data_IF_080584086838
#
_entry.id   IF_080584086838
#
_cell.length_a   1.000
_cell.length_b   1.000
_cell.length_c   1.000
_cell.angle_alpha   90.00
_cell.angle_beta   90.00
_cell.angle_gamma   90.00
#
_symmetry.space_group_name_H-M   'P 1'
#
loop_
_entity.id
_entity.type
_entity.pdbx_description
1 polymer ?
#
# COMPACT_ATOMS: atom_id res chain seq x y z
N UNK A 1 38.53 -51.75 -41.47
CA UNK A 1 37.56 -52.53 -41.33
C UNK A 1 37.18 -52.40 -39.60
N UNK A 2 36.01 -52.65 -39.07
CA UNK A 2 34.73 -52.70 -39.64
C UNK A 2 33.34 -51.59 -38.97
N UNK A 3 32.48 -50.75 -39.80
CA UNK A 3 31.03 -50.47 -39.33
C UNK A 3 30.46 -51.13 -38.53
N UNK A 4 29.33 -51.13 -37.76
CA UNK A 4 27.95 -51.42 -37.22
C UNK A 4 26.86 -50.65 -37.20
N UNK A 5 26.38 -50.34 -38.44
CA UNK A 5 24.87 -50.97 -38.12
C UNK A 5 23.90 -50.59 -36.98
N UNK A 6 23.00 -49.89 -37.48
CA UNK A 6 21.58 -49.68 -36.79
C UNK A 6 20.72 -50.90 -37.46
N UNK A 7 19.79 -51.48 -36.54
CA UNK A 7 18.52 -51.73 -36.03
C UNK A 7 18.11 -52.73 -35.00
N UNK A 8 16.99 -52.09 -34.39
CA UNK A 8 15.49 -53.11 -34.21
C UNK A 8 15.80 -54.57 -33.29
N UNK A 9 14.82 -54.19 -32.59
CA UNK A 9 13.63 -54.15 -31.95
C UNK A 9 13.13 -54.55 -30.56
N UNK A 10 12.04 -54.52 -30.30
CA UNK A 10 11.33 -55.44 -28.81
C UNK A 10 11.17 -54.96 -28.05
N UNK A 11 10.21 -54.57 -27.20
CA UNK A 11 9.02 -54.61 -27.01
C UNK A 11 8.11 -55.55 -26.23
N UNK A 12 7.93 -55.13 -25.03
CA UNK A 12 7.35 -56.02 -24.02
C UNK A 12 6.55 -54.69 -22.94
N UNK A 13 5.35 -55.60 -22.91
CA UNK A 13 4.54 -54.27 -21.75
C UNK A 13 4.54 -55.15 -20.86
N UNK A 14 4.29 -54.47 -19.77
CA UNK A 14 3.67 -55.08 -18.28
C UNK A 14 2.16 -54.03 -17.93
N UNK A 15 1.22 -55.02 -17.54
CA UNK A 15 0.16 -54.50 -17.10
C UNK A 15 0.40 -54.47 -15.56
N UNK A 16 -0.24 -53.55 -14.65
CA UNK A 16 -0.42 -53.55 -13.30
C UNK A 16 -1.95 -53.48 -13.83
N UNK A 17 -2.30 -54.60 -12.38
CA UNK A 17 -3.88 -55.10 -12.43
C UNK A 17 -4.35 -54.01 -10.72
N UNK A 18 -5.20 -53.13 -10.98
CA UNK A 18 -5.87 -53.18 -10.38
C UNK A 18 -7.10 -54.35 -9.81
N UNK A 19 -7.17 -54.48 -8.59
CA UNK A 19 -7.60 -55.40 -7.61
C UNK A 19 -8.72 -54.70 -6.67
N UNK A 20 -10.03 -54.64 -6.70
CA UNK A 20 -11.35 -53.83 -6.51
C UNK A 20 -11.32 -54.84 -4.73
N UNK A 21 -11.45 -54.29 -3.17
CA UNK A 21 -12.10 -54.69 -2.44
C UNK A 21 -12.88 -53.70 -2.11
N UNK A 22 -14.63 -54.58 -1.98
CA UNK A 22 -15.48 -53.48 -1.46
C UNK A 22 -16.60 -54.47 -1.31
N UNK A 23 -16.83 -55.10 0.37
CA UNK A 23 -17.92 -56.14 0.82
C UNK A 23 -18.13 -56.10 1.89
N UNK A 24 -19.33 -55.42 1.85
CA UNK A 24 -20.82 -55.53 2.66
C UNK A 24 -20.65 -55.33 3.87
N UNK A 25 -21.77 -54.67 4.41
CA UNK A 25 -22.50 -54.95 6.10
C UNK A 25 -23.00 -53.81 6.87
N UNK A 26 -23.88 -53.45 6.24
CA UNK A 26 -25.75 -53.89 7.13
C UNK A 26 -25.54 -53.53 8.49
N UNK A 27 -26.65 -52.75 8.59
CA UNK A 27 -27.45 -52.62 9.76
C UNK A 27 -26.96 -51.76 11.26
N UNK A 28 -28.00 -51.43 12.09
CA UNK A 28 -28.77 -50.77 11.92
C UNK A 28 -29.31 -50.02 13.39
N UNK A 29 -30.60 -49.43 13.74
CA UNK A 29 -31.29 -49.41 14.61
C UNK A 29 -30.91 -48.27 15.84
N UNK A 30 -32.35 -47.53 16.31
CA UNK A 30 -32.70 -47.68 17.65
C UNK A 30 -31.64 -46.68 19.04
N UNK A 31 -32.25 -45.53 19.69
CA UNK A 31 -33.31 -45.57 20.51
C UNK A 31 -32.85 -44.20 21.43
N UNK A 32 -33.56 -43.23 21.76
CA UNK A 32 -34.14 -42.59 22.92
C UNK A 32 -32.60 -42.05 23.42
N UNK A 33 -32.72 -41.33 24.42
CA UNK A 33 -33.80 -39.97 24.84
C UNK A 33 -33.29 -39.30 25.99
N UNK A 34 -34.33 -38.08 25.97
CA UNK A 34 -33.59 -37.32 27.69
C UNK A 34 -31.98 -36.69 28.07
N UNK A 35 -32.23 -35.46 28.04
CA UNK A 35 -32.73 -34.87 29.49
C UNK A 35 -32.12 -33.79 29.37
N UNK A 36 -33.65 -32.53 29.61
CA UNK A 36 -33.81 -31.49 29.93
C UNK A 36 -33.13 -31.14 31.31
N UNK A 37 -32.43 -29.81 31.31
CA UNK A 37 -31.65 -29.14 32.63
C UNK A 37 -31.82 -27.80 31.86
N UNK A 38 -32.42 -26.53 31.94
CA UNK A 38 -32.03 -25.17 32.67
C UNK A 38 -30.71 -24.63 32.53
N UNK A 39 -30.64 -23.59 32.48
CA UNK A 39 -29.76 -22.43 32.49
C UNK A 39 -29.94 -21.26 31.71
N UNK A 40 -31.29 -20.53 32.51
CA UNK A 40 -31.54 -19.01 32.20
C UNK A 40 -30.18 -18.56 32.63
N UNK A 41 -29.74 -17.38 32.31
CA UNK A 41 -28.48 -16.65 32.68
C UNK A 41 -29.23 -15.15 32.18
N UNK A 42 -29.79 -14.23 32.90
CA UNK A 42 -30.03 -13.25 32.79
C UNK A 42 -28.42 -12.58 32.51
N UNK A 43 -28.43 -11.81 31.68
CA UNK A 43 -27.72 -10.52 31.71
C UNK A 43 -27.66 -9.33 32.57
N UNK A 44 -26.88 -9.29 33.30
CA UNK A 44 -27.25 -7.80 34.31
C UNK A 44 -26.58 -6.43 33.06
N UNK A 45 -27.14 -6.05 32.93
CA UNK A 45 -27.28 -4.54 32.23
C UNK A 45 -25.96 -4.02 33.82
N UNK A 46 -25.25 -3.51 32.59
CA UNK A 46 -24.29 -2.38 33.43
C UNK A 46 -24.39 -0.95 33.33
N UNK A 47 -25.24 -0.15 34.34
CA UNK A 47 -25.64 1.16 34.20
C UNK A 47 -24.25 2.19 33.87
N UNK A 48 -24.22 2.20 32.70
CA UNK A 48 -23.11 3.49 32.21
C UNK A 48 -23.81 4.56 32.59
N UNK A 49 -23.16 5.50 33.27
CA UNK A 49 -23.36 6.95 33.71
C UNK A 49 -22.78 7.55 33.01
N UNK A 50 -24.04 7.84 32.10
CA UNK A 50 -23.72 8.93 31.05
C UNK A 50 -23.49 10.29 31.89
N UNK A 51 -21.71 10.91 32.04
CA UNK A 51 -21.97 12.22 32.69
C UNK A 51 -21.83 13.41 31.21
N UNK A 52 -22.89 13.95 31.23
CA UNK A 52 -23.96 14.78 30.68
C UNK A 52 -22.82 16.35 30.92
N UNK A 53 -21.64 16.48 30.12
CA UNK A 53 -21.55 17.35 30.07
C UNK A 53 -21.95 18.91 29.52
N UNK A 54 -22.52 20.20 30.40
CA UNK A 54 -23.30 21.37 29.66
C UNK A 54 -21.86 22.02 29.80
N UNK A 55 -22.67 22.32 28.09
CA UNK A 55 -21.91 23.60 27.90
C UNK A 55 -21.78 25.02 28.38
N UNK A 56 -21.11 25.81 28.89
CA UNK A 56 -21.20 26.89 29.59
C UNK A 56 -20.73 28.07 28.43
N UNK A 57 -21.67 28.93 28.31
CA UNK A 57 -22.19 29.95 27.94
C UNK A 57 -20.92 30.56 27.77
N UNK A 58 -20.44 31.49 26.88
CA UNK A 58 -18.98 32.28 26.56
C UNK A 58 -20.16 33.38 26.07
N UNK A 59 -20.06 35.10 27.19
CA UNK A 59 -20.61 35.95 26.81
C UNK A 59 -19.62 36.65 25.63
N UNK A 60 -19.98 37.06 24.58
CA UNK A 60 -19.26 38.06 23.78
C UNK A 60 -19.86 39.25 24.22
N UNK A 61 -18.56 39.78 24.46
CA UNK A 61 -18.58 41.32 25.06
C UNK A 61 -18.81 42.38 23.74
N UNK A 62 -19.69 43.02 23.64
CA UNK A 62 -19.61 44.53 22.50
C UNK A 62 -18.76 45.06 22.75
N UNK A 63 -17.98 45.43 21.71
CA UNK A 63 -17.30 46.62 21.76
C UNK A 63 -17.94 47.36 20.75
N UNK A 64 -18.22 48.90 22.01
CA UNK A 64 -19.11 49.51 20.98
C UNK A 64 -18.02 50.47 20.01
N UNK A 65 -18.34 51.20 18.60
CA UNK A 65 -17.14 51.69 18.08
C UNK A 65 -18.63 52.69 17.77
N UNK A 66 -18.14 54.15 17.66
CA UNK A 66 -19.07 55.53 17.60
C UNK A 66 -19.95 55.60 16.62
N UNK A 67 -20.93 56.01 16.08
CA UNK A 67 -21.46 56.61 14.37
C UNK A 67 -21.03 58.04 14.50
N UNK A 68 -20.06 58.23 13.80
CA UNK A 68 -20.08 59.57 13.01
C UNK A 68 -19.94 59.79 12.05
N UNK A 69 -20.31 59.53 10.98
CA UNK A 69 -20.06 60.01 9.29
C UNK A 69 -21.19 60.67 8.53
N UNK A 70 -21.90 61.40 8.22
CA UNK A 70 -23.07 61.56 7.10
C UNK A 70 -22.28 62.12 6.08
N UNK A 71 -22.63 61.73 4.55
CA UNK A 71 -23.13 62.18 3.96
C UNK A 71 -22.12 63.28 2.80
N UNK A 72 -21.77 62.66 1.79
CA UNK A 72 -21.17 63.78 0.56
C UNK A 72 -21.45 62.78 -0.29
N UNK A 73 -23.21 63.30 -1.02
CA UNK A 73 -23.09 62.94 -2.26
C UNK A 73 -22.28 63.49 -3.81
N UNK A 74 -21.51 63.15 -3.97
CA UNK A 74 -21.13 63.56 -5.33
C UNK A 74 -21.46 62.99 -6.59
N UNK A 75 -22.05 63.47 -7.37
CA UNK A 75 -22.33 63.45 -9.08
C UNK A 75 -21.63 63.61 -9.78
N UNK A 76 -21.03 62.33 -10.27
CA UNK A 76 -20.13 62.32 -12.04
C UNK A 76 -20.78 61.60 -12.34
N UNK A 77 -21.06 62.73 -13.97
CA UNK A 77 -21.86 62.39 -14.95
C UNK A 77 -21.28 60.95 -15.50
N UNK A 78 -22.09 60.21 -16.32
CA UNK A 78 -21.76 59.30 -17.86
C UNK A 78 -20.95 59.60 -18.80
N UNK A 79 -20.15 59.73 -18.84
CA UNK A 79 -19.04 60.21 -20.17
C UNK A 79 -18.51 58.64 -20.63
N UNK A 80 -19.26 58.27 -22.08
CA UNK A 80 -19.46 56.98 -22.82
C UNK A 80 -18.20 57.66 -23.36
N UNK A 81 -16.93 56.73 -23.20
CA UNK A 81 -15.71 56.26 -23.99
C UNK A 81 -15.33 54.97 -24.04
N UNK A 82 -15.82 54.58 -25.67
CA UNK A 82 -15.51 53.44 -26.12
C UNK A 82 -13.76 53.09 -25.86
N UNK A 83 -13.11 52.29 -25.57
CA UNK A 83 -12.46 51.60 -25.51
C UNK A 83 -11.87 50.26 -26.34
N UNK A 84 -11.16 50.11 -26.81
CA UNK A 84 -10.68 48.97 -28.55
C UNK A 84 -10.62 47.85 -27.84
N UNK A 85 -10.87 46.74 -27.97
CA UNK A 85 -11.30 45.30 -28.39
C UNK A 85 -10.07 44.95 -28.33
N UNK A 86 -8.55 44.97 -27.46
CA UNK A 86 -7.15 43.85 -27.52
C UNK A 86 -6.43 44.49 -26.97
N UNK A 87 -6.77 44.17 -25.94
CA UNK A 87 -5.50 43.95 -24.41
C UNK A 87 -6.21 42.87 -23.04
N UNK A 88 -6.36 41.31 -23.72
CA UNK A 88 -7.04 40.88 -21.93
C UNK A 88 -6.23 39.43 -22.19
N UNK A 89 -5.49 38.94 -22.84
CA UNK A 89 -5.06 37.59 -23.15
C UNK A 89 -4.10 37.59 -22.13
N UNK A 90 -3.13 38.32 -22.30
CA UNK A 90 -1.69 38.27 -21.83
C UNK A 90 -0.98 38.38 -20.33
N UNK A 91 -2.07 38.77 -19.50
CA UNK A 91 -1.49 38.51 -18.07
C UNK A 91 -1.59 37.35 -17.06
N UNK A 92 -2.49 36.33 -17.74
CA UNK A 92 -2.85 34.92 -17.14
C UNK A 92 -2.15 34.19 -17.52
N UNK A 93 -1.44 33.98 -18.62
CA UNK A 93 -0.86 32.75 -19.01
C UNK A 93 0.64 32.46 -18.78
N UNK A 94 1.24 33.46 -18.45
CA UNK A 94 2.68 33.39 -17.74
C UNK A 94 2.90 33.07 -16.16
N UNK A 95 1.92 32.76 -15.81
CA UNK A 95 2.01 32.71 -14.12
C UNK A 95 1.73 30.82 -14.02
N UNK A 96 0.44 30.44 -14.96
CA UNK A 96 0.34 29.23 -14.90
C UNK A 96 1.75 27.85 -15.73
N UNK A 97 2.66 29.02 -16.54
CA UNK A 97 3.63 28.42 -17.22
C UNK A 97 4.79 28.23 -16.56
N UNK A 98 5.00 29.51 -16.03
CA UNK A 98 6.04 29.29 -14.46
C UNK A 98 6.27 28.49 -13.47
N UNK A 99 4.94 28.10 -12.94
CA UNK A 99 5.16 26.48 -11.94
C UNK A 99 5.05 25.38 -12.54
N UNK A 100 4.58 25.44 -13.93
CA UNK A 100 4.99 24.04 -14.70
C UNK A 100 6.34 23.84 -14.59
N UNK A 101 7.29 24.52 -14.91
CA UNK A 101 8.78 24.14 -14.95
C UNK A 101 9.49 23.93 -14.13
N UNK A 102 8.87 24.70 -12.81
CA UNK A 102 9.48 24.36 -11.96
C UNK A 102 9.33 22.90 -11.23
N UNK A 103 8.56 22.51 -11.42
CA UNK A 103 7.74 20.90 -10.70
C UNK A 103 8.34 19.68 -11.56
N UNK A 104 8.56 19.80 -12.91
CA UNK A 104 9.17 18.59 -13.36
C UNK A 104 11.19 18.67 -13.37
N UNK A 105 11.76 19.45 -12.71
CA UNK A 105 13.16 20.00 -12.34
C UNK A 105 13.50 18.88 -11.40
N UNK A 106 12.28 18.22 -10.09
CA UNK A 106 12.46 17.43 -9.17
C UNK A 106 12.45 16.55 -8.99
N UNK A 107 11.59 15.85 -9.63
CA UNK A 107 11.22 14.15 -9.58
C UNK A 107 12.30 13.46 -10.19
N UNK A 108 13.89 13.20 -10.16
CA UNK A 108 14.91 12.45 -10.92
C UNK A 108 15.57 12.00 -9.93
N UNK A 109 15.82 12.89 -8.79
CA UNK A 109 17.02 12.18 -7.65
C UNK A 109 16.29 11.73 -6.53
N UNK A 110 14.81 11.32 -6.40
CA UNK A 110 14.60 10.32 -5.16
C UNK A 110 14.76 8.23 -5.44
N UNK A 111 15.53 8.33 -6.11
CA UNK A 111 15.44 6.71 -6.42
C UNK A 111 16.80 6.24 -6.50
N UNK A 112 17.96 6.48 -6.05
CA UNK A 112 19.21 6.24 -5.72
C UNK A 112 19.66 6.46 -4.26
N UNK A 113 20.07 5.19 -3.44
CA UNK A 113 20.98 5.36 -2.64
C UNK A 113 20.65 5.63 -1.28
N UNK A 114 20.42 4.48 0.11
CA UNK A 114 20.88 3.93 -0.10
C UNK A 114 20.10 2.17 0.45
N UNK A 115 20.00 1.07 0.05
CA UNK A 115 20.07 0.06 1.07
C UNK A 115 20.98 -0.01 1.73
N UNK A 116 20.92 -1.03 2.45
CA UNK A 116 22.34 -0.57 3.86
C UNK A 116 22.12 -1.58 2.99
N UNK A 117 23.87 -1.32 2.70
CA UNK A 117 24.87 -2.02 1.82
C UNK A 117 24.84 -2.99 2.31
N UNK A 118 25.62 -4.10 2.23
CA UNK A 118 26.33 -5.05 2.72
C UNK A 118 28.27 -4.95 3.21
N UNK A 119 28.04 -4.18 3.37
CA UNK A 119 30.04 -3.42 3.38
C UNK A 119 29.89 -3.61 5.32
N UNK A 120 28.94 -3.52 6.19
CA UNK A 120 28.97 -3.61 7.45
C UNK A 120 29.24 -4.99 8.14
N UNK A 121 29.03 -6.12 7.63
CA UNK A 121 28.64 -6.98 8.62
C UNK A 121 30.15 -7.67 8.57
N UNK A 122 31.19 -7.68 7.52
CA UNK A 122 33.19 -8.14 7.13
C UNK A 122 33.62 -7.18 8.21
N UNK A 123 33.43 -6.03 8.31
CA UNK A 123 34.13 -4.74 9.53
C UNK A 123 34.34 -5.26 10.45
N UNK A 124 32.88 -5.57 11.03
CA UNK A 124 32.35 -5.93 12.33
C UNK A 124 33.03 -7.60 12.46
N UNK A 125 32.63 -8.04 11.97
CA UNK A 125 33.32 -9.86 12.10
C UNK A 125 35.10 -9.50 12.22
N UNK A 126 35.60 -8.29 11.24
CA UNK A 126 37.35 -8.21 11.55
C UNK A 126 37.41 -7.39 12.66
N UNK A 127 36.87 -6.27 13.09
CA UNK A 127 36.85 -5.74 14.22
C UNK A 127 36.65 -7.04 15.62
N UNK A 128 35.87 -7.51 16.14
CA UNK A 128 35.84 -8.51 17.07
C UNK A 128 36.28 -9.76 16.57
N UNK A 129 36.78 -10.41 15.60
CA UNK A 129 38.53 -11.13 15.64
C UNK A 129 39.25 -10.28 16.40
N UNK A 130 39.51 -8.96 15.63
CA UNK A 130 41.03 -8.39 16.49
C UNK A 130 40.82 -7.85 18.23
N UNK A 131 39.43 -8.01 18.55
CA UNK A 131 38.82 -8.02 20.18
C UNK A 131 39.53 -9.15 20.82
N UNK A 132 38.88 -10.21 20.22
CA UNK A 132 39.19 -11.40 20.41
C UNK A 132 41.12 -11.64 21.10
N UNK A 133 41.91 -11.47 19.70
CA UNK A 133 43.21 -11.25 19.26
C UNK A 133 43.88 -10.60 21.21
N UNK A 134 43.24 -9.62 20.71
CA UNK A 134 43.93 -8.71 21.76
C UNK A 134 43.41 -8.72 23.23
N UNK A 135 42.63 -9.37 23.66
CA UNK A 135 42.24 -9.91 24.76
C UNK A 135 42.96 -11.12 25.19
N UNK A 136 42.63 -12.34 24.23
CA UNK A 136 43.64 -13.37 24.83
C UNK A 136 45.26 -13.87 24.55
N UNK A 137 45.78 -12.55 23.63
CA UNK A 137 46.83 -12.85 23.43
C UNK A 137 46.73 -13.89 21.89
N UNK A 138 45.93 -13.81 21.22
CA UNK A 138 46.27 -14.96 20.33
C UNK A 138 46.07 -14.45 19.00
N UNK A 139 46.92 -15.28 18.48
CA UNK A 139 47.54 -15.06 16.62
C UNK A 139 46.15 -15.53 16.02
N UNK A 140 45.61 -14.92 14.99
CA UNK A 140 44.86 -15.19 13.98
C UNK A 140 44.53 -16.79 13.74
N UNK A 141 45.93 -17.73 13.21
CA UNK A 141 46.07 -19.05 13.31
C UNK A 141 45.76 -19.77 14.64
N UNK A 142 46.27 -19.11 15.62
CA UNK A 142 45.98 -19.62 16.91
C UNK A 142 44.32 -19.87 17.43
N UNK A 143 43.92 -18.65 16.70
CA UNK A 143 42.38 -18.37 16.87
C UNK A 143 42.02 -19.40 16.08
N UNK A 144 41.78 -19.75 15.23
CA UNK A 144 41.40 -20.54 14.18
C UNK A 144 41.49 -22.18 14.89
N UNK A 145 42.61 -22.71 15.73
CA UNK A 145 42.72 -24.01 15.75
C UNK A 145 42.53 -23.87 17.18
N UNK A 146 41.86 -23.12 18.09
CA UNK A 146 41.36 -23.21 19.37
C UNK A 146 39.83 -23.39 19.06
N UNK A 147 39.53 -22.71 18.19
CA UNK A 147 37.62 -22.78 17.26
C UNK A 147 37.52 -24.47 17.20
N UNK A 148 38.62 -24.98 15.90
CA UNK A 148 38.43 -26.27 15.76
C UNK A 148 37.70 -25.83 13.90
N UNK A 149 38.52 -24.47 13.73
CA UNK A 149 38.79 -24.26 11.92
C UNK A 149 39.95 -23.72 11.64
N UNK A 150 40.15 -24.66 10.07
CA UNK A 150 40.95 -24.18 9.59
C UNK A 150 42.03 -23.16 9.82
N UNK A 151 43.16 -22.94 10.32
CA UNK A 151 44.34 -21.49 9.93
C UNK A 151 44.10 -20.67 8.66
N UNK A 152 43.57 -20.71 7.76
CA UNK A 152 44.02 -20.54 6.19
C UNK A 152 42.02 -19.64 6.24
N UNK A 153 41.05 -20.58 7.22
CA UNK A 153 39.79 -19.47 7.26
C UNK A 153 39.68 -18.22 7.84
N UNK A 154 40.65 -17.63 9.00
CA UNK A 154 40.38 -16.93 9.84
C UNK A 154 42.00 -16.08 9.25
N UNK A 155 43.25 -16.61 8.55
CA UNK A 155 43.97 -15.59 8.38
C UNK A 155 43.67 -14.87 6.93
N UNK A 156 43.42 -16.29 5.53
CA UNK A 156 42.39 -15.08 4.75
C UNK A 156 41.64 -13.99 4.85
N UNK A 157 40.38 -14.63 5.83
CA UNK A 157 39.50 -13.58 5.98
C UNK A 157 39.69 -12.11 6.40
N UNK A 158 41.19 -11.85 7.23
CA UNK A 158 41.92 -11.12 7.98
C UNK A 158 42.66 -10.21 6.85
N UNK A 159 43.68 -10.98 5.66
CA UNK A 159 44.61 -10.74 5.21
C UNK A 159 44.13 -10.20 3.90
N UNK A 160 42.96 -10.91 2.92
CA UNK A 160 42.45 -10.33 1.88
C UNK A 160 41.53 -9.13 1.69
N UNK A 161 41.95 -7.92 1.65
CA UNK A 161 41.01 -6.81 1.75
C UNK A 161 40.40 -6.82 0.28
N UNK A 162 40.36 -7.14 -0.61
CA UNK A 162 39.83 -7.76 -1.46
C UNK A 162 38.51 -8.22 -1.49
N UNK A 163 38.48 -9.24 -0.67
CA UNK A 163 37.48 -10.35 -0.44
C UNK A 163 36.47 -9.32 -0.29
N UNK A 164 35.15 -10.09 -0.92
CA UNK A 164 33.61 -9.25 -0.24
C UNK A 164 32.70 -10.51 0.43
N UNK A 165 33.56 -11.51 0.86
CA UNK A 165 32.84 -12.23 1.78
C UNK A 165 33.12 -12.32 2.64
N UNK A 166 32.11 -13.00 4.00
CA UNK A 166 31.79 -12.62 5.24
C UNK A 166 32.27 -13.96 5.92
N UNK A 167 32.42 -14.12 7.44
CA UNK A 167 32.60 -15.15 7.50
C UNK A 167 31.07 -15.85 7.78
N UNK A 168 31.07 -17.71 7.67
CA UNK A 168 30.33 -18.13 8.27
C UNK A 168 29.30 -18.39 9.05
N UNK A 169 28.12 -18.51 9.26
CA UNK A 169 27.58 -18.05 10.98
C UNK A 169 28.15 -19.40 11.81
N UNK A 170 28.23 -20.73 10.87
CA UNK A 170 29.00 -22.02 11.72
C UNK A 170 30.31 -21.79 12.08
N UNK A 171 31.22 -21.03 11.69
CA UNK A 171 32.27 -19.98 11.84
C UNK A 171 32.39 -19.28 13.02
N UNK A 172 31.40 -18.38 13.01
CA UNK A 172 31.29 -17.66 14.02
C UNK A 172 31.07 -18.47 15.13
N UNK A 173 30.24 -18.97 15.38
CA UNK A 173 29.50 -19.81 16.48
C UNK A 173 30.96 -20.60 17.06
N UNK A 174 31.61 -20.82 16.61
CA UNK A 174 32.86 -21.93 16.67
C UNK A 174 33.60 -21.21 17.43
N UNK A 175 34.44 -20.05 16.66
CA UNK A 175 35.16 -18.64 17.46
C UNK A 175 34.24 -18.48 18.72
N UNK A 176 32.81 -17.92 18.89
CA UNK A 176 32.10 -17.90 19.96
C UNK A 176 32.28 -18.33 20.89
N UNK A 177 32.27 -19.72 20.83
CA UNK A 177 31.77 -20.88 22.21
C UNK A 177 33.78 -21.17 22.33
N UNK A 178 34.87 -20.92 21.36
CA UNK A 178 35.50 -21.07 22.14
C UNK A 178 36.66 -19.89 23.07
N UNK A 179 36.46 -19.03 22.53
CA UNK A 179 36.77 -17.54 23.32
C UNK A 179 35.54 -17.22 24.45
N UNK A 180 34.48 -18.01 24.53
CA UNK A 180 33.25 -17.52 25.13
C UNK A 180 33.29 -16.01 24.98
N UNK A 181 32.64 -15.57 23.95
CA UNK A 181 32.74 -14.32 23.60
C UNK A 181 32.02 -13.75 21.86
N UNK A 182 30.64 -12.87 22.33
CA UNK A 182 29.52 -13.10 21.15
C UNK A 182 30.40 -12.34 19.76
N UNK A 183 30.01 -12.65 19.09
CA UNK A 183 29.92 -11.97 17.25
C UNK A 183 29.32 -10.59 17.67
N UNK A 184 29.75 -9.76 17.38
CA UNK A 184 29.65 -8.31 17.22
C UNK A 184 28.65 -8.01 16.40
N UNK A 185 28.41 -8.98 15.41
CA UNK A 185 27.28 -8.81 14.44
C UNK A 185 26.66 -10.23 14.36
N UNK A 186 25.62 -10.21 15.17
CA UNK A 186 24.39 -11.22 14.96
C UNK A 186 23.47 -10.10 14.15
N UNK A 187 23.39 -10.18 13.24
CA UNK A 187 21.69 -9.43 12.50
C UNK A 187 20.74 -9.13 13.53
N UNK A 188 20.81 -8.08 14.27
CA UNK A 188 19.53 -7.93 15.17
C UNK A 188 18.33 -8.67 14.40
N UNK A 189 18.01 -9.36 14.21
CA UNK A 189 16.47 -9.37 13.52
C UNK A 189 15.34 -8.53 14.45
N UNK A 190 15.32 -7.39 13.89
CA UNK A 190 14.94 -6.42 14.66
C UNK A 190 13.71 -6.41 14.00
N UNK A 191 12.46 -6.76 15.16
CA UNK A 191 11.20 -7.27 14.21
C UNK A 191 10.98 -6.03 13.86
N UNK A 192 10.44 -6.07 12.91
CA UNK A 192 9.58 -5.37 11.52
C UNK A 192 8.13 -4.66 12.46
N UNK A 193 8.25 -4.03 13.13
CA UNK A 193 7.32 -3.56 14.68
C UNK A 193 6.28 -2.42 13.80
N UNK A 194 6.73 -1.84 13.03
CA UNK A 194 6.10 -0.67 11.80
C UNK A 194 5.14 -1.41 11.51
N UNK A 195 4.08 -1.81 12.04
CA UNK A 195 2.79 -2.34 11.03
C UNK A 195 1.72 -0.67 11.33
N UNK A 196 1.14 -0.85 9.82
CA UNK A 196 0.00 0.82 10.23
C UNK A 196 -0.94 -0.46 9.84
N UNK A 197 -2.01 0.56 10.61
CA UNK A 197 -3.26 0.09 11.02
C UNK A 197 -3.97 1.51 9.94
N UNK A 198 -4.52 0.62 8.91
CA UNK A 198 -5.82 0.89 7.78
C UNK A 198 -6.78 0.76 8.19
N UNK A 199 -7.47 1.96 8.32
CA UNK A 199 -9.29 1.98 8.55
C UNK A 199 -9.79 1.15 7.08
N UNK A 200 -10.62 0.69 7.42
CA UNK A 200 -11.63 0.13 6.33
C UNK A 200 -12.92 1.28 5.88
N UNK A 201 -13.29 2.02 5.12
CA UNK A 201 -13.67 3.14 5.71
C UNK A 201 -14.84 2.92 4.80
N UNK A 202 -15.48 1.83 4.02
CA UNK A 202 -16.41 1.57 2.69
C UNK A 202 -16.39 0.49 2.04
N UNK A 203 -17.41 0.55 1.04
CA UNK A 203 -17.30 -0.65 0.08
C UNK A 203 -17.29 0.01 -1.68
N UNK A 204 -16.28 -0.31 -2.31
CA UNK A 204 -16.07 -0.18 -3.89
C UNK A 204 -17.02 -1.39 -4.45
N UNK A 205 -18.30 -0.60 -5.03
CA UNK A 205 -19.05 -1.43 -5.94
C UNK A 205 -19.35 -0.37 -7.19
N UNK A 206 -19.80 -1.20 -8.42
CA UNK A 206 -19.51 -0.64 -9.71
C UNK A 206 -21.75 -0.67 -9.51
N UNK A 207 -22.47 0.07 -10.29
CA UNK A 207 -23.98 0.39 -9.97
C UNK A 207 -24.86 0.31 -9.26
N UNK A 208 -24.04 0.94 -8.08
CA UNK A 208 -24.14 1.13 -6.47
C UNK A 208 -24.39 2.84 -6.00
N UNK A 209 -25.34 3.51 -6.24
CA UNK A 209 -24.98 4.73 -5.90
C UNK A 209 -25.49 4.64 -4.19
N UNK A 210 -25.24 5.69 -3.15
CA UNK A 210 -25.27 5.72 -2.10
C UNK A 210 -25.22 7.46 -1.82
N UNK A 211 -26.08 7.76 -0.28
CA UNK A 211 -25.64 9.03 -0.18
C UNK A 211 -24.13 9.49 0.29
N UNK A 212 -23.52 8.86 1.00
CA UNK A 212 -22.15 8.75 1.21
C UNK A 212 -21.63 7.00 0.92
N UNK A 213 -20.26 7.03 0.55
CA UNK A 213 -19.75 5.85 0.13
C UNK A 213 -18.73 5.44 1.61
N UNK A 214 -18.26 6.49 2.13
CA UNK A 214 -17.37 6.59 3.39
C UNK A 214 -18.63 6.16 4.77
N UNK A 215 -17.95 5.32 5.77
CA UNK A 215 -18.47 5.11 7.00
C UNK A 215 -17.91 6.24 8.01
N UNK A 216 -18.50 7.16 8.90
CA UNK A 216 -17.83 8.22 9.99
C UNK A 216 -17.18 7.78 10.70
N UNK A 217 -17.62 6.58 11.41
CA UNK A 217 -16.70 5.47 12.48
C UNK A 217 -16.20 4.04 11.65
N UNK A 218 -15.29 3.77 11.02
CA UNK A 218 -14.49 2.55 10.33
C UNK A 218 -14.82 1.52 11.27
N UNK A 219 -15.52 0.74 11.66
CA UNK A 219 -15.31 -0.36 12.66
C UNK A 219 -14.29 -1.50 12.55
N UNK A 220 -14.03 -1.62 11.14
CA UNK A 220 -12.44 -2.36 10.76
C UNK A 220 -11.65 -1.32 10.11
N UNK A 221 -10.66 -2.48 10.50
CA UNK A 221 -8.70 -2.05 9.79
C UNK A 221 -8.17 -3.48 9.74
N UNK A 222 -7.12 -3.12 8.96
CA UNK A 222 -6.59 -4.30 8.43
C UNK A 222 -4.70 -3.51 9.24
N UNK A 223 -3.92 -4.04 9.46
CA UNK A 223 -2.90 -3.94 9.39
C UNK A 223 -1.18 -4.49 8.71
N UNK A 224 -1.03 -3.33 7.80
CA UNK A 224 -0.47 -3.55 6.62
C UNK A 224 1.00 -3.28 6.96
N UNK A 225 2.54 -3.60 6.32
CA UNK A 225 3.54 -3.19 6.36
C UNK A 225 3.30 -1.72 5.71
N UNK A 226 4.37 -0.90 6.12
CA UNK A 226 4.90 0.38 5.72
C UNK A 226 5.27 0.09 3.95
N UNK A 227 4.65 0.80 3.18
CA UNK A 227 5.16 0.84 1.79
C UNK A 227 6.01 2.31 1.43
N UNK A 228 7.60 1.78 1.54
CA UNK A 228 8.31 3.02 1.37
C UNK A 228 8.31 3.92 0.00
N UNK A 229 7.20 2.89 -0.52
CA UNK A 229 7.43 3.98 -2.26
C UNK A 229 6.01 5.43 -2.04
N UNK A 230 5.54 5.77 -0.84
CA UNK A 230 4.62 6.11 -0.28
C UNK A 230 5.07 6.33 1.40
N UNK A 231 5.96 6.92 1.51
CA UNK A 231 6.41 7.04 2.79
C UNK A 231 5.51 8.68 3.63
N UNK A 232 4.57 8.18 4.93
CA UNK A 232 3.81 9.26 5.39
C UNK A 232 2.60 9.65 4.63
N UNK A 233 2.58 9.35 3.73
CA UNK A 233 1.60 9.23 3.24
C UNK A 233 -0.29 8.57 3.84
N UNK A 234 -1.47 9.74 4.30
CA UNK A 234 -2.77 8.72 4.92
C UNK A 234 -2.76 7.71 3.89
N UNK A 235 -3.17 6.33 4.77
CA UNK A 235 -3.64 5.31 3.40
C UNK A 235 -5.09 5.12 4.37
N UNK A 236 -5.92 4.52 3.40
CA UNK A 236 -7.16 4.48 3.16
C UNK A 236 -7.82 3.17 2.92
N UNK A 237 -8.74 2.23 3.30
CA UNK A 237 -9.27 0.98 2.70
C UNK A 237 -10.44 0.74 2.51
N UNK A 238 -10.44 -0.04 1.39
CA UNK A 238 -12.03 -0.47 0.87
C UNK A 238 -12.06 -2.01 0.20
N UNK A 239 -13.44 -2.18 1.18
CA UNK A 239 -14.15 -3.28 0.89
C UNK A 239 -14.59 -3.76 -0.88
N UNK A 240 -14.08 -4.79 -1.81
CA UNK A 240 -14.34 -4.93 -3.42
C UNK A 240 -16.20 -5.59 -3.13
N UNK A 241 -16.80 -5.02 -3.83
CA UNK A 241 -18.21 -5.39 -4.14
C UNK A 241 -18.40 -5.93 -5.35
N UNK A 242 -18.68 -7.06 -6.14
CA UNK A 242 -19.42 -7.09 -7.27
C UNK A 242 -18.37 -7.41 -8.06
N UNK A 243 -18.32 -7.40 -9.09
CA UNK A 243 -17.72 -8.41 -10.53
C UNK A 243 -16.63 -7.42 -11.58
N UNK A 244 -16.82 -6.07 -11.12
CA UNK A 244 -16.93 -4.99 -12.65
C UNK A 244 -15.17 -4.95 -12.43
N UNK A 245 -14.27 -4.96 -11.60
CA UNK A 245 -12.56 -5.82 -11.04
C UNK A 245 -12.68 -6.64 -11.17
N UNK A 246 -13.56 -8.11 -11.15
CA UNK A 246 -13.24 -9.46 -10.68
C UNK A 246 -11.99 -10.23 -10.91
N UNK A 247 -11.74 -9.80 -12.51
CA UNK A 247 -10.38 -10.21 -13.04
C UNK A 247 -9.09 -9.63 -11.87
N UNK A 248 -8.96 -8.36 -11.70
CA UNK A 248 -7.54 -8.25 -10.67
C UNK A 248 -8.65 -8.30 -9.05
N UNK A 249 -9.39 -7.85 -8.62
CA UNK A 249 -10.02 -7.80 -7.49
C UNK A 249 -11.20 -8.63 -7.53
N UNK A 250 -11.66 -9.83 -7.28
CA UNK A 250 -12.39 -10.39 -6.77
C UNK A 250 -13.29 -9.75 -5.33
N UNK A 251 -14.67 -10.18 -5.22
CA UNK A 251 -15.16 -9.80 -4.79
C UNK A 251 -14.39 -10.09 -3.06
N UNK A 252 -14.75 -9.43 -2.05
CA UNK A 252 -14.17 -9.44 -0.57
C UNK A 252 -12.54 -9.54 -0.53
N UNK A 253 -12.25 -8.62 -1.77
CA UNK A 253 -11.10 -8.24 -1.85
C UNK A 253 -10.97 -7.00 -1.29
N UNK A 254 -9.91 -6.48 0.02
CA UNK A 254 -9.32 -5.17 0.50
C UNK A 254 -8.22 -4.49 -0.08
N UNK A 255 -8.81 -3.17 -0.53
CA UNK A 255 -7.62 -2.57 -1.57
C UNK A 255 -7.52 -1.68 -0.57
N UNK A 256 -5.95 -0.63 -0.71
CA UNK A 256 -5.78 0.13 0.03
C UNK A 256 -4.95 0.98 -1.05
N UNK A 257 -5.53 2.13 -0.53
CA UNK A 257 -5.68 3.64 -1.45
C UNK A 257 -4.86 4.21 -0.67
N UNK A 258 -3.79 5.15 -1.30
CA UNK A 258 -4.17 6.59 -1.08
C UNK A 258 -4.53 7.66 -1.83
N UNK A 259 -4.70 9.18 -0.92
CA UNK A 259 -5.29 10.15 -1.77
C UNK A 259 -4.65 10.44 -2.84
N UNK A 260 -5.39 11.04 -4.00
CA UNK A 260 -5.04 11.55 -4.47
C UNK A 260 -4.42 13.19 -4.52
N UNK A 261 -5.07 13.68 -4.20
CA UNK A 261 -4.73 15.08 -3.52
C UNK A 261 -3.14 14.95 -2.61
N UNK A 262 -3.42 13.89 -1.56
CA UNK A 262 -1.96 14.06 -1.10
C UNK A 262 -1.14 13.55 -1.75
N UNK A 263 -1.13 12.86 -2.82
CA UNK A 263 -0.17 12.44 -4.06
C UNK A 263 0.40 13.59 -5.03
N UNK A 264 1.46 13.75 -4.90
CA UNK A 264 2.34 15.11 -6.10
C UNK A 264 2.65 14.48 -7.31
N UNK A 265 1.62 13.83 -7.64
CA UNK A 265 1.62 13.27 -9.01
C UNK A 265 0.27 12.98 -9.57
N UNK A 266 -0.07 13.02 -11.19
CA UNK A 266 -1.03 12.51 -11.63
C UNK A 266 -1.20 10.97 -11.53
N UNK A 267 -2.19 10.15 -11.50
CA UNK A 267 -2.52 8.59 -11.98
C UNK A 267 -1.59 8.38 -13.46
N UNK A 268 -0.74 7.68 -13.56
CA UNK A 268 -0.27 6.95 -15.00
C UNK A 268 -0.95 6.05 -15.49
N UNK A 269 -1.38 5.67 -16.95
CA UNK A 269 -1.68 4.52 -17.39
C UNK A 269 -1.49 2.91 -16.62
N UNK A 270 -2.40 2.12 -16.96
CA UNK A 270 -2.30 0.85 -16.16
C UNK A 270 -2.09 1.31 -14.32
N UNK A 271 -1.90 2.08 -14.03
CA UNK A 271 -2.62 2.44 -12.28
C UNK A 271 -4.12 2.00 -11.96
N UNK A 272 -4.24 1.43 -11.24
CA UNK A 272 -5.82 1.33 -10.53
C UNK A 272 -6.04 2.13 -9.48
N UNK A 273 -7.33 3.04 -10.01
CA UNK A 273 -7.68 4.46 -9.01
C UNK A 273 -9.33 3.78 -8.54
N UNK A 274 -9.34 4.61 -7.05
CA UNK A 274 -10.62 4.88 -6.84
C UNK A 274 -11.97 5.86 -7.40
N UNK A 275 -12.53 5.75 -8.22
CA UNK A 275 -13.33 6.76 -8.86
C UNK A 275 -14.76 6.77 -8.31
N UNK A 276 -14.80 8.07 -7.78
CA UNK A 276 -15.83 8.62 -7.65
C UNK A 276 -17.21 9.08 -8.61
N UNK A 277 -18.61 8.56 -9.08
CA UNK A 277 -19.24 8.71 -9.86
C UNK A 277 -20.37 9.57 -9.05
N UNK A 278 -20.78 10.86 -9.06
CA UNK A 278 -21.87 11.51 -8.96
C UNK A 278 -23.04 12.27 -8.99
N UNK A 279 -24.31 11.65 -8.71
CA UNK A 279 -25.57 12.20 -9.67
C UNK A 279 -26.54 12.15 -8.67
N UNK A 280 -26.93 13.12 -8.59
CA UNK A 280 -27.99 13.99 -8.09
C UNK A 280 -27.86 13.97 -5.96
N UNK A 281 -26.84 13.97 -5.70
CA UNK A 281 -26.48 14.24 -3.90
C UNK A 281 -26.09 12.37 -3.76
N UNK A 282 -26.65 11.49 -5.13
CA UNK A 282 -25.51 10.12 -4.65
C UNK A 282 -24.81 10.00 -5.06
N UNK A 283 -23.74 9.04 -4.52
CA UNK A 283 -22.04 8.63 -5.05
C UNK A 283 -22.15 7.29 -5.31
N UNK A 284 -21.70 7.21 -6.11
CA UNK A 284 -20.60 5.70 -6.79
C UNK A 284 -19.55 5.81 -6.36
N UNK A 285 -18.56 4.77 -5.70
CA UNK A 285 -17.38 3.97 -5.85
C UNK A 285 -17.12 3.28 -6.27
N UNK A 286 -16.33 3.33 -7.33
CA UNK A 286 -15.68 1.92 -7.84
C UNK A 286 -14.50 2.44 -8.55
N UNK A 287 -13.52 0.74 -8.38
CA UNK A 287 -12.50 1.04 -8.79
C UNK A 287 -12.58 0.50 -10.57
N UNK A 288 -11.39 1.46 -11.42
CA UNK A 288 -11.29 1.12 -12.84
C UNK A 288 -9.62 0.95 -12.60
N UNK A 289 -8.95 1.09 -14.10
CA UNK A 289 -7.68 0.88 -14.43
C UNK A 289 -7.67 2.01 -15.38
N UNK A 290 -6.99 2.62 -15.23
CA UNK A 290 -6.72 4.57 -16.19
C UNK A 290 -5.84 3.69 -17.00
N UNK A 291 -6.20 4.78 -18.20
CA UNK A 291 -5.39 4.91 -19.31
C UNK A 291 -5.68 6.20 -19.86
N UNK A 292 -4.46 6.75 -19.92
CA UNK A 292 -4.30 8.35 -20.71
C UNK A 292 -3.85 8.09 -22.14
N UNK A 293 -4.45 8.70 -23.29
CA UNK A 293 -4.34 8.75 -24.54
C UNK A 293 -3.75 9.60 -25.00
N UNK A 294 -3.35 9.48 -26.36
CA UNK A 294 -2.22 10.10 -26.89
C UNK A 294 -2.48 11.21 -26.92
N UNK A 295 -4.04 11.91 -26.91
CA UNK A 295 -5.25 13.13 -27.10
C UNK A 295 -5.71 13.83 -25.66
N UNK A 296 -4.66 13.22 -24.84
CA UNK A 296 -5.07 13.99 -23.36
C UNK A 296 -6.36 13.34 -23.00
N UNK A 297 -7.28 12.69 -23.42
CA UNK A 297 -8.32 11.83 -23.05
C UNK A 297 -7.79 10.89 -21.95
N UNK A 298 -8.77 10.35 -20.89
CA UNK A 298 -8.28 9.45 -19.87
C UNK A 298 -9.62 8.16 -20.07
N UNK A 299 -9.14 7.15 -20.68
CA UNK A 299 -10.02 5.90 -20.43
C UNK A 299 -9.82 5.45 -19.02
N UNK A 300 -11.09 5.07 -18.44
CA UNK A 300 -11.04 4.33 -17.08
C UNK A 300 -11.48 3.17 -17.61
N UNK A 301 -11.22 1.92 -17.33
CA UNK A 301 -11.38 0.63 -17.64
C UNK A 301 -11.89 -0.45 -16.66
N UNK A 302 -12.96 -0.91 -16.66
CA UNK A 302 -13.44 -2.36 -15.96
C UNK A 302 -12.31 -3.19 -16.56
N UNK A 303 -11.62 -4.41 -15.33
CA UNK A 303 -11.43 -5.45 -15.31
C UNK A 303 -12.20 -6.67 -15.12
N UNK A 304 -13.36 -7.09 -15.96
CA UNK A 304 -14.07 -7.75 -15.64
C UNK A 304 -14.35 -8.88 -16.25
N UNK A 305 -14.86 -9.92 -15.74
CA UNK A 305 -15.59 -11.29 -17.16
C UNK A 305 -16.79 -10.81 -17.40
N UNK A 306 -17.55 -9.89 -16.57
CA UNK A 306 -18.83 -9.83 -16.87
C UNK A 306 -19.23 -9.17 -18.16
N UNK A 307 -20.14 -9.26 -18.92
CA UNK A 307 -20.30 -8.23 -20.68
C UNK A 307 -21.02 -6.87 -20.43
N UNK A 308 -21.50 -6.88 -18.91
CA UNK A 308 -21.90 -5.48 -18.50
C UNK A 308 -20.89 -4.44 -18.78
N UNK A 309 -19.70 -4.82 -18.25
CA UNK A 309 -18.52 -4.24 -17.22
C UNK A 309 -17.64 -4.29 -18.61
N UNK A 310 -17.99 -4.31 -19.77
CA UNK A 310 -16.76 -4.22 -20.74
C UNK A 310 -16.33 -3.34 -21.73
N UNK A 311 -17.13 -1.93 -21.66
CA UNK A 311 -17.03 -1.04 -22.20
C UNK A 311 -16.33 -0.22 -21.27
N UNK A 312 -15.14 0.57 -21.71
CA UNK A 312 -14.51 1.99 -20.67
C UNK A 312 -15.12 3.37 -20.94
N UNK A 313 -14.82 4.72 -19.77
CA UNK A 313 -15.69 5.46 -19.54
C UNK A 313 -14.87 6.18 -19.94
N UNK A 314 -14.74 7.05 -21.37
CA UNK A 314 -13.62 8.06 -21.62
C UNK A 314 -14.16 9.35 -21.18
N UNK A 315 -12.96 9.85 -20.86
CA UNK A 315 -13.12 11.36 -19.89
C UNK A 315 -12.46 12.46 -20.66
N UNK A 316 -12.43 14.08 -21.03
CA UNK A 316 -11.91 14.42 -21.41
C UNK A 316 -10.26 14.40 -21.40
N UNK A 317 -10.29 15.29 -19.80
CA UNK A 317 -8.98 15.30 -19.65
C UNK A 317 -8.76 14.65 -18.14
N UNK A 318 -7.37 14.50 -17.63
CA UNK A 318 -7.12 13.95 -16.80
C UNK A 318 -7.27 15.32 -15.73
N UNK A 319 -6.82 16.83 -16.05
CA UNK A 319 -6.78 17.73 -14.72
C UNK A 319 -8.21 17.99 -14.32
N UNK A 320 -9.68 17.74 -15.14
CA UNK A 320 -10.87 18.23 -14.25
C UNK A 320 -10.78 16.25 -13.39
N UNK A 321 -10.04 15.81 -13.61
CA UNK A 321 -10.99 14.42 -12.69
C UNK A 321 -9.92 14.47 -11.38
N UNK A 322 -8.63 15.69 -10.97
CA UNK A 322 -8.13 14.97 -9.78
C UNK A 322 -8.34 16.73 -9.04
N UNK A 323 -8.92 17.82 -9.73
CA UNK A 323 -9.86 19.10 -8.98
C UNK A 323 -11.28 19.27 -9.05
N UNK A 324 -11.89 19.25 -8.36
CA UNK A 324 -13.83 20.06 -8.23
C UNK A 324 -13.64 21.05 -8.67
N UNK A 325 -14.39 21.05 -10.19
CA UNK A 325 -14.47 22.94 -10.48
C UNK A 325 -15.38 23.78 -9.80
N UNK A 326 -14.99 24.59 -8.48
CA UNK A 326 -15.65 25.77 -8.30
C UNK A 326 -16.94 26.36 -9.18
N UNK A 327 -16.81 25.98 -10.54
CA UNK A 327 -18.05 26.59 -11.45
C UNK A 327 -19.31 26.07 -11.45
N UNK A 328 -19.42 25.00 -10.32
CA UNK A 328 -21.10 25.07 -10.14
C UNK A 328 -21.12 23.69 -11.13
N UNK A 329 -19.89 23.46 -12.26
CA UNK A 329 -20.26 22.21 -13.48
C UNK A 329 -19.62 21.09 -12.50
N UNK A 330 -20.15 20.26 -11.56
CA UNK A 330 -20.05 19.38 -10.77
C UNK A 330 -19.77 18.05 -11.68
N UNK A 331 -18.57 17.81 -12.29
CA UNK A 331 -18.08 16.61 -12.95
C UNK A 331 -18.55 16.05 -12.35
N UNK A 332 -18.93 14.80 -13.27
CA UNK A 332 -19.98 13.58 -12.77
C UNK A 332 -19.05 12.23 -12.13
N UNK A 333 -17.30 12.36 -12.64
CA UNK A 333 -16.32 12.02 -12.36
C UNK A 333 -15.40 12.55 -11.66
N UNK A 334 -14.72 12.16 -10.65
CA UNK A 334 -13.96 12.38 -9.64
C UNK A 334 -13.22 11.27 -9.39
N UNK A 335 -10.96 11.51 -9.50
CA UNK A 335 -10.46 9.69 -8.92
C UNK A 335 -10.00 10.80 -7.51
N UNK A 336 -10.49 9.65 -6.45
CA UNK A 336 -10.51 10.05 -5.32
C UNK A 336 -8.61 8.98 -4.33
N UNK A 337 -8.34 8.03 -4.95
CA UNK A 337 -7.11 7.22 -4.98
C UNK A 337 -6.42 6.75 -5.81
N UNK A 338 -5.38 6.83 -5.73
CA UNK A 338 -4.28 5.34 -6.06
C UNK A 338 -4.40 4.66 -5.32
N UNK A 339 -5.11 3.11 -5.90
CA UNK A 339 -4.46 1.94 -5.20
C UNK A 339 -3.07 1.55 -5.05
N UNK A 340 -2.58 0.83 -3.76
CA UNK A 340 -1.43 1.01 -3.79
C UNK A 340 -0.82 -0.55 -3.43
N UNK A 341 -1.93 -1.17 -2.81
CA UNK A 341 -2.19 -2.57 -2.61
C UNK A 341 -3.40 -2.87 -2.42
N UNK A 342 -3.46 -4.55 -2.47
CA UNK A 342 -3.88 -5.55 -2.13
C UNK A 342 -4.33 -6.85 -1.37
N UNK A 343 -5.13 -6.78 -0.37
CA UNK A 343 -5.12 -8.09 0.40
C UNK A 343 -6.64 -8.89 0.02
N UNK A 344 -6.29 -10.56 -0.26
CA UNK A 344 -7.15 -11.08 -0.48
C UNK A 344 -7.37 -12.32 0.67
N UNK A 345 -8.86 -11.91 1.36
CA UNK A 345 -8.57 -13.24 2.39
C UNK A 345 -8.82 -14.64 1.10
N UNK A 346 -8.41 -15.72 2.19
CA UNK A 346 -8.31 -17.01 1.77
C UNK A 346 -9.46 -17.88 1.69
#
# INVERSE_FOLDING_TARGET
MPGRRRRRSGGQALAGSFARFGRVGRAAAAMRSTTSMRGEVVPRFHRVHVLTATPALMQTSLIDLPEDFAAASISVGVGIFAMPDNMRNNAQSTSAKVRRDVFILMCENAHMTTKPTIPDVREKQRAWINQIRDRFDETYAGIARKSGVAPSTVVRFMNDETATHSLSARTEAKIATAFNMEPAAKPALEPISDFNRVAIIGSVQAGVFRHSFSQDYPSESVSVAPDHRYPNLPRVAFRVRGDSMNLLYPEGTIVIAVRIGDLARAPKTGEKVIVIRRTNGDEEATIKEIEVLEDGRVALWPRSTNPEFSAAITLPSMDGLLDLPDDGCQLEYCIEGLIIQSIRPE
#
